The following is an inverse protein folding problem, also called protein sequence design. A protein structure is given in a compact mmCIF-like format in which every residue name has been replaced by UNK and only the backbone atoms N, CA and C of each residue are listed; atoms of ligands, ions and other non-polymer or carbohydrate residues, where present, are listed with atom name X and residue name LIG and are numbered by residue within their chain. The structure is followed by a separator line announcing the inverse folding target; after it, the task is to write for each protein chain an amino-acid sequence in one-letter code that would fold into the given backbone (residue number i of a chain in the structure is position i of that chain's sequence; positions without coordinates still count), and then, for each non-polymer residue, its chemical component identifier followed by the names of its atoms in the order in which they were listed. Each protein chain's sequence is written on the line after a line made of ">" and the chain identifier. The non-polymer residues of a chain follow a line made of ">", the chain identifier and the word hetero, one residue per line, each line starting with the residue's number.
data_IF_928816365603
#
_entry.id   IF_928816365603
#
_cell.length_a   1.000
_cell.length_b   1.000
_cell.length_c   1.000
_cell.angle_alpha   90.00
_cell.angle_beta   90.00
_cell.angle_gamma   90.00
#
_symmetry.space_group_name_H-M   'P 1'
#
loop_
_entity.id
_entity.type
_entity.pdbx_description
1 polymer ?
#
# COMPACT_ATOMS: atom_id res chain seq x y z
N UNK A 1 32.60 35.88 5.48
CA UNK A 1 31.55 35.09 6.46
C UNK A 1 31.26 33.80 5.69
N UNK A 2 31.77 32.90 6.30
CA UNK A 2 31.20 31.26 5.26
C UNK A 2 29.86 31.26 5.51
N UNK A 3 29.49 31.29 3.65
CA UNK A 3 27.98 30.55 3.59
C UNK A 3 27.42 28.98 4.40
N UNK A 4 26.04 29.21 4.83
CA UNK A 4 25.33 28.20 5.36
C UNK A 4 25.82 26.96 4.81
N UNK A 5 26.03 26.70 3.42
CA UNK A 5 25.76 25.81 3.14
C UNK A 5 27.97 25.14 2.64
N UNK A 6 28.19 25.82 2.45
CA UNK A 6 30.13 25.88 2.87
C UNK A 6 30.25 24.88 4.19
N UNK A 7 29.80 25.53 5.13
CA UNK A 7 29.72 24.72 6.26
C UNK A 7 29.47 23.38 6.72
N UNK A 8 28.10 22.93 6.14
CA UNK A 8 27.42 21.96 5.84
C UNK A 8 28.42 21.11 5.33
N UNK A 9 29.01 21.34 4.47
CA UNK A 9 29.90 20.57 3.28
C UNK A 9 31.21 20.45 3.68
N UNK A 10 31.81 20.99 4.55
CA UNK A 10 32.79 21.28 5.06
C UNK A 10 32.88 20.01 6.04
N UNK A 11 31.47 20.19 7.37
CA UNK A 11 30.97 19.15 8.12
C UNK A 11 30.97 17.98 7.69
N UNK A 12 29.94 17.62 6.83
CA UNK A 12 29.75 16.22 5.89
C UNK A 12 31.29 15.34 5.34
N UNK A 13 32.86 16.60 5.15
CA UNK A 13 33.45 15.83 4.61
C UNK A 13 34.29 15.32 5.90
N UNK A 14 34.59 16.39 7.03
CA UNK A 14 34.96 16.13 8.44
C UNK A 14 34.56 14.83 8.78
N UNK A 15 33.11 14.35 9.36
CA UNK A 15 32.45 13.07 8.99
C UNK A 15 32.72 11.85 8.29
N UNK A 16 32.70 12.39 7.49
CA UNK A 16 33.70 10.90 6.58
C UNK A 16 35.20 10.13 6.77
N UNK A 17 35.74 11.66 6.89
CA UNK A 17 36.96 11.44 7.52
C UNK A 17 37.17 10.58 8.76
N UNK A 18 36.28 11.35 9.50
CA UNK A 18 36.63 10.58 10.89
C UNK A 18 35.68 9.15 11.17
N UNK A 19 35.25 8.89 10.25
CA UNK A 19 34.44 7.68 10.38
C UNK A 19 35.18 6.80 9.64
N UNK A 20 36.47 7.23 8.48
CA UNK A 20 36.95 6.00 7.79
C UNK A 20 38.42 5.75 8.85
N UNK A 21 38.52 6.99 9.72
CA UNK A 21 39.27 7.06 10.63
C UNK A 21 39.51 6.09 12.22
N UNK A 22 38.23 6.18 12.23
CA UNK A 22 37.69 5.30 13.92
C UNK A 22 36.87 3.84 13.32
N UNK A 23 36.41 3.80 12.30
CA UNK A 23 35.80 2.61 11.65
C UNK A 23 36.29 1.94 10.27
N UNK A 24 38.07 1.80 10.23
CA UNK A 24 38.37 0.95 9.00
C UNK A 24 37.64 -0.02 8.18
N UNK A 25 37.36 -1.05 9.07
CA UNK A 25 36.74 -2.18 8.82
C UNK A 25 35.23 -1.98 7.93
N UNK A 26 34.39 -1.34 9.37
CA UNK A 26 32.69 -1.00 8.30
C UNK A 26 32.79 -0.21 7.43
N UNK A 27 34.05 0.98 7.07
CA UNK A 27 34.56 1.61 6.03
C UNK A 27 34.39 0.89 4.31
N UNK A 28 34.86 -0.19 4.71
CA UNK A 28 36.02 -0.98 3.93
C UNK A 28 34.25 -2.24 3.40
N UNK A 29 33.97 -2.68 4.79
CA UNK A 29 32.92 -3.29 4.24
C UNK A 29 31.47 -2.59 3.38
N UNK A 30 31.01 -1.13 4.17
CA UNK A 30 29.90 -0.24 3.24
C UNK A 30 30.66 -0.47 1.60
N UNK A 31 32.11 -0.25 1.52
CA UNK A 31 32.37 -0.12 0.15
C UNK A 31 32.28 -0.50 -0.74
N UNK A 32 32.25 -2.39 -0.11
CA UNK A 32 32.05 -3.96 -0.94
C UNK A 32 30.69 -3.78 -0.97
N UNK A 33 29.85 -2.93 -0.23
CA UNK A 33 28.78 -3.34 -0.75
C UNK A 33 27.99 -2.02 -1.62
N UNK A 34 28.74 -1.32 -2.29
CA UNK A 34 28.29 -0.22 -3.31
C UNK A 34 27.87 0.90 -2.44
N UNK A 35 27.88 1.14 -0.87
CA UNK A 35 27.15 1.91 -0.22
C UNK A 35 28.38 2.98 0.53
N UNK A 36 28.67 4.15 -0.45
CA UNK A 36 29.29 5.29 -0.28
C UNK A 36 28.72 6.24 1.11
N UNK A 37 29.41 6.73 2.33
CA UNK A 37 28.93 7.73 2.87
C UNK A 37 28.56 8.89 2.18
N UNK A 38 29.04 9.75 1.22
CA UNK A 38 28.71 10.67 0.52
C UNK A 38 27.22 10.97 -0.14
N UNK A 39 26.64 9.59 -0.19
CA UNK A 39 25.82 9.09 -0.57
C UNK A 39 24.34 8.70 -0.05
N UNK A 40 24.83 8.36 1.33
CA UNK A 40 24.25 8.60 2.43
C UNK A 40 22.53 8.91 2.95
N UNK A 41 22.74 9.80 1.89
CA UNK A 41 20.86 10.53 2.32
C UNK A 41 20.24 10.22 1.06
N UNK A 42 21.00 9.87 -0.24
CA UNK A 42 20.11 8.59 -1.57
C UNK A 42 19.93 7.49 -0.67
N UNK A 43 20.66 6.65 0.12
CA UNK A 43 20.19 5.65 0.69
C UNK A 43 19.73 5.57 2.18
N UNK A 44 19.29 6.76 2.85
CA UNK A 44 18.49 6.92 4.09
C UNK A 44 17.10 6.77 3.93
N UNK A 45 16.45 6.90 3.16
CA UNK A 45 14.69 6.51 2.85
C UNK A 45 14.83 4.95 3.00
N UNK A 46 16.02 4.12 2.27
CA UNK A 46 16.11 2.80 2.61
C UNK A 46 17.20 2.10 4.02
N UNK A 47 17.56 2.72 4.48
CA UNK A 47 18.84 2.90 5.50
C UNK A 47 18.03 2.84 6.83
N UNK A 48 17.35 4.11 7.26
CA UNK A 48 16.71 4.50 8.24
C UNK A 48 15.23 3.35 8.77
N UNK A 49 14.90 2.97 7.84
CA UNK A 49 13.91 1.43 7.69
C UNK A 49 14.77 0.47 8.28
N UNK A 50 16.08 -0.02 7.65
CA UNK A 50 17.09 -0.99 8.17
C UNK A 50 17.73 -0.87 9.30
N UNK A 51 18.29 0.26 9.65
CA UNK A 51 19.20 0.48 10.76
C UNK A 51 18.45 0.42 12.10
N UNK A 52 17.15 0.81 12.25
CA UNK A 52 16.30 0.75 13.45
C UNK A 52 16.27 -0.81 13.92
N UNK A 53 15.74 -1.42 12.99
CA UNK A 53 15.71 -3.11 13.13
C UNK A 53 17.20 -3.69 13.33
N UNK A 54 18.08 -3.62 12.87
CA UNK A 54 19.40 -4.05 13.55
C UNK A 54 19.76 -3.55 14.83
N UNK A 55 19.63 -2.30 15.08
CA UNK A 55 19.92 -2.01 16.10
C UNK A 55 19.64 -2.16 17.89
N UNK A 56 18.09 -2.48 17.56
CA UNK A 56 17.16 -2.68 18.62
C UNK A 56 17.23 -4.73 18.77
N UNK A 57 18.01 -5.48 17.64
CA UNK A 57 17.77 -6.75 17.87
C UNK A 57 19.37 -7.41 18.37
N UNK A 58 20.18 -6.30 18.53
CA UNK A 58 21.53 -6.36 19.34
C UNK A 58 21.97 -6.17 20.71
N UNK A 59 20.64 -5.36 21.15
CA UNK A 59 20.44 -4.60 22.70
C UNK A 59 19.48 -5.52 23.57
N UNK A 60 18.30 -6.32 22.74
CA UNK A 60 18.32 -7.01 23.39
C UNK A 60 18.33 -8.51 23.72
N UNK A 61 18.43 -8.29 25.34
CA UNK A 61 19.06 -9.58 26.34
C UNK A 61 18.31 -11.04 25.57
N UNK A 62 18.96 -12.28 25.89
CA UNK A 62 18.23 -13.24 24.96
C UNK A 62 17.40 -13.56 26.01
N UNK A 63 15.89 -13.17 25.34
CA UNK A 63 14.88 -14.02 25.82
C UNK A 63 14.39 -14.68 24.79
N UNK A 64 14.30 -16.56 25.61
CA UNK A 64 13.23 -17.38 24.65
C UNK A 64 13.04 -17.25 23.53
N UNK A 65 14.31 -17.63 22.47
CA UNK A 65 13.91 -17.80 20.90
C UNK A 65 13.03 -18.95 20.56
N UNK A 66 11.99 -19.22 21.96
CA UNK A 66 10.71 -20.01 21.40
C UNK A 66 9.34 -19.77 20.32
N UNK A 67 9.62 -18.79 20.70
CA UNK A 67 8.18 -18.15 19.61
C UNK A 67 8.51 -17.34 18.65
N UNK A 68 9.38 -17.84 17.52
CA UNK A 68 8.90 -17.70 16.03
C UNK A 68 7.48 -18.76 15.41
N UNK A 69 6.56 -18.00 15.47
CA UNK A 69 5.40 -18.66 15.48
C UNK A 69 5.83 -19.72 14.33
N UNK A 70 5.12 -21.10 14.66
CA UNK A 70 5.56 -22.27 13.93
C UNK A 70 4.98 -22.02 12.39
N UNK A 71 5.81 -22.39 11.92
CA UNK A 71 5.42 -22.60 10.06
C UNK A 71 4.01 -23.20 9.99
N UNK A 72 2.83 -22.34 9.86
CA UNK A 72 1.72 -22.98 9.78
C UNK A 72 2.38 -24.59 8.62
N UNK A 73 1.98 -25.56 8.64
CA UNK A 73 2.16 -27.01 7.90
C UNK A 73 0.68 -26.51 6.89
N UNK A 74 0.57 -25.91 5.90
CA UNK A 74 -0.24 -25.48 5.13
C UNK A 74 0.02 -27.23 4.36
N UNK A 75 -0.73 -28.65 4.48
CA UNK A 75 -0.73 -29.35 3.88
C UNK A 75 -1.87 -29.54 2.77
N UNK A 76 -2.04 -29.10 1.53
CA UNK A 76 -3.34 -28.58 0.68
C UNK A 76 -3.32 -29.13 -1.00
N UNK A 77 -2.76 -30.39 -1.23
CA UNK A 77 -2.45 -30.51 -2.25
C UNK A 77 -3.15 -30.47 -3.26
N UNK A 78 -4.79 -30.45 -2.69
CA UNK A 78 -5.64 -30.97 -3.30
C UNK A 78 -6.78 -29.40 -3.55
N UNK A 79 -6.38 -28.18 -2.85
CA UNK A 79 -7.68 -27.04 -2.73
C UNK A 79 -7.36 -25.87 -3.72
N UNK A 80 -8.65 -25.86 -4.04
CA UNK A 80 -7.99 -24.41 -5.58
C UNK A 80 -7.80 -23.15 -4.32
N UNK A 81 -7.06 -22.87 -5.16
CA UNK A 81 -5.64 -21.58 -4.57
C UNK A 81 -6.77 -20.50 -3.66
N UNK A 82 -8.10 -20.02 -4.19
CA UNK A 82 -8.54 -19.20 -3.20
C UNK A 82 -9.29 -19.87 -1.95
N UNK A 83 -10.38 -20.95 -2.46
CA UNK A 83 -10.62 -21.49 -1.42
C UNK A 83 -9.19 -21.62 -0.18
N UNK A 84 -8.92 -22.33 -0.48
CA UNK A 84 -7.16 -22.52 0.50
C UNK A 84 -7.41 -21.19 1.25
N UNK A 85 -6.84 -20.01 0.28
CA UNK A 85 -6.81 -18.14 0.82
C UNK A 85 -8.23 -18.24 2.36
N UNK A 86 -9.02 -18.12 1.22
CA UNK A 86 -10.54 -18.22 2.30
C UNK A 86 -9.96 -18.65 3.56
N UNK A 87 -9.91 -20.12 3.79
CA UNK A 87 -9.86 -20.71 4.89
C UNK A 87 -8.46 -20.30 5.76
N UNK A 88 -7.58 -19.99 5.40
CA UNK A 88 -6.31 -19.09 5.79
C UNK A 88 -6.80 -18.11 6.60
N UNK A 89 -7.79 -17.06 6.05
CA UNK A 89 -7.79 -15.74 6.31
C UNK A 89 -8.72 -15.98 7.63
N UNK A 90 -9.90 -16.90 7.75
CA UNK A 90 -11.20 -17.30 8.80
C UNK A 90 -9.81 -17.47 9.76
N UNK A 91 -9.03 -18.27 9.89
CA UNK A 91 -8.48 -18.78 11.06
C UNK A 91 -7.19 -17.60 11.46
N UNK A 92 -6.94 -16.88 11.16
CA UNK A 92 -6.28 -15.68 11.17
C UNK A 92 -6.93 -14.30 11.54
N UNK A 93 -7.97 -14.19 11.23
CA UNK A 93 -8.47 -12.98 11.41
C UNK A 93 -9.47 -13.29 12.14
N UNK A 94 -9.71 -11.58 13.24
CA UNK A 94 -10.71 -11.76 14.56
C UNK A 94 -11.89 -12.37 14.01
N UNK A 95 -12.71 -12.71 14.82
CA UNK A 95 -14.25 -13.09 14.72
C UNK A 95 -15.02 -11.74 14.49
N UNK A 96 -14.47 -10.35 14.99
CA UNK A 96 -15.07 -9.26 14.46
C UNK A 96 -13.86 -8.62 13.92
N UNK A 97 -14.67 -7.34 13.27
CA UNK A 97 -13.38 -6.17 12.31
C UNK A 97 -13.03 -5.29 13.26
N UNK A 98 -12.07 -5.28 13.62
CA UNK A 98 -11.08 -4.53 14.78
C UNK A 98 -9.96 -4.50 13.62
N UNK A 99 -9.03 -2.86 14.27
CA UNK A 99 -7.44 -3.19 14.25
C UNK A 99 -6.45 -4.34 14.43
N UNK A 100 -5.76 -4.87 13.67
CA UNK A 100 -4.77 -5.80 14.06
C UNK A 100 -3.60 -5.25 14.07
N UNK A 101 -3.28 -6.19 15.32
CA UNK A 101 -1.48 -5.83 15.79
C UNK A 101 -0.39 -6.12 14.55
N UNK A 102 0.55 -5.44 15.18
CA UNK A 102 1.44 -5.25 13.88
C UNK A 102 1.73 -6.91 13.61
N UNK A 103 2.31 -7.64 14.23
CA UNK A 103 2.37 -9.41 13.77
C UNK A 103 1.58 -9.70 13.54
N UNK A 104 -0.01 -9.64 13.42
CA UNK A 104 -0.92 -9.90 12.70
C UNK A 104 -0.81 -9.32 11.28
N UNK A 105 -0.80 -7.90 11.03
CA UNK A 105 -0.71 -6.92 9.92
C UNK A 105 0.82 -8.35 8.82
N UNK A 106 2.07 -8.65 9.83
CA UNK A 106 2.80 -8.93 9.47
C UNK A 106 2.73 -10.29 8.80
N UNK A 107 1.68 -11.27 9.47
CA UNK A 107 1.57 -12.64 9.11
C UNK A 107 0.60 -12.88 7.96
N UNK A 108 -0.52 -11.95 7.82
CA UNK A 108 -1.08 -11.25 6.63
C UNK A 108 -0.05 -11.04 5.71
N UNK A 109 0.78 -10.18 5.60
CA UNK A 109 1.46 -9.56 4.27
C UNK A 109 2.27 -10.70 3.41
N UNK A 110 2.67 -11.44 4.52
CA UNK A 110 3.75 -12.42 3.72
C UNK A 110 2.55 -13.65 2.79
N UNK A 111 1.63 -14.14 3.78
CA UNK A 111 0.65 -15.04 3.19
C UNK A 111 -0.36 -14.36 2.20
N UNK A 112 -0.29 -13.21 1.74
CA UNK A 112 -1.29 -12.36 0.86
C UNK A 112 -0.12 -12.51 -0.18
N UNK A 113 1.02 -11.90 -0.54
CA UNK A 113 2.20 -12.03 -0.85
C UNK A 113 2.60 -13.38 -1.56
N UNK A 114 2.17 -14.55 -0.96
CA UNK A 114 2.47 -15.83 -1.26
C UNK A 114 1.50 -16.60 -2.05
N UNK A 115 0.15 -16.07 -1.64
CA UNK A 115 -0.82 -16.94 -2.28
C UNK A 115 -1.09 -15.61 -4.40
N UNK A 116 -1.42 -14.51 -3.30
CA UNK A 116 -1.40 -13.99 -4.62
C UNK A 116 -0.54 -13.15 -5.62
N UNK A 117 0.95 -13.06 -5.22
CA UNK A 117 2.24 -13.06 -6.13
C UNK A 117 2.25 -11.31 -6.20
N UNK A 118 1.45 -10.89 -5.24
CA UNK A 118 1.38 -8.94 -5.05
C UNK A 118 2.20 -9.21 -4.07
N UNK A 119 3.32 -8.34 -4.22
CA UNK A 119 3.94 -7.82 -2.75
C UNK A 119 3.31 -6.81 -2.68
N UNK A 120 2.75 -7.10 -1.00
CA UNK A 120 1.92 -6.26 -0.31
C UNK A 120 2.59 -6.19 1.28
N UNK A 121 2.11 -4.76 1.44
CA UNK A 121 2.64 -4.25 2.44
C UNK A 121 1.70 -3.63 3.43
N UNK A 122 1.80 -3.82 4.75
CA UNK A 122 0.51 -2.84 5.94
C UNK A 122 1.16 -1.24 5.77
N UNK A 123 2.61 -1.61 5.71
CA UNK A 123 3.14 -0.24 5.93
C UNK A 123 4.28 -0.16 4.68
N UNK A 124 4.24 0.88 4.23
CA UNK A 124 4.97 1.30 3.04
C UNK A 124 5.63 2.80 3.47
N UNK A 125 7.37 2.32 2.78
CA UNK A 125 7.83 3.36 2.72
C UNK A 125 7.79 4.74 4.40
N UNK A 126 7.46 4.16 5.31
CA UNK A 126 7.38 4.78 6.74
C UNK A 126 5.63 5.12 6.82
N UNK A 127 4.84 4.96 5.35
CA UNK A 127 3.48 5.49 6.05
C UNK A 127 2.91 4.12 6.18
N UNK A 128 1.42 4.15 6.95
CA UNK A 128 0.90 3.15 7.54
C UNK A 128 -0.71 3.97 7.42
N UNK A 129 -2.09 3.02 6.66
CA UNK A 129 -3.57 3.22 6.94
C UNK A 129 -3.83 2.94 8.47
N UNK A 130 -4.94 3.67 8.61
CA UNK A 130 -5.33 3.64 10.35
C UNK A 130 -6.12 2.51 10.54
N UNK A 131 -6.20 1.65 9.51
CA UNK A 131 -6.14 -0.10 10.00
C UNK A 131 -6.03 -0.51 8.64
N UNK A 132 -5.55 -1.92 8.48
CA UNK A 132 -5.62 -2.41 7.63
C UNK A 132 -6.50 -3.25 7.67
N UNK A 133 -7.67 -3.70 8.12
CA UNK A 133 -8.48 -4.80 8.42
C UNK A 133 -9.83 -3.81 8.41
N UNK A 134 -11.28 -3.85 7.37
CA UNK A 134 -11.99 -2.83 7.79
C UNK A 134 -13.13 -2.94 6.74
N UNK A 135 -14.13 -1.99 7.69
CA UNK A 135 -15.24 -2.44 6.61
C UNK A 135 -15.40 -1.42 5.05
N UNK A 136 -15.41 -1.79 3.67
CA UNK A 136 -15.66 -0.90 2.75
C UNK A 136 -16.82 -0.90 2.43
N UNK A 137 -17.00 0.37 1.51
CA UNK A 137 -18.87 0.85 1.03
C UNK A 137 -18.17 1.38 -0.26
N UNK A 138 -19.48 1.63 -1.18
CA UNK A 138 -19.85 2.06 -2.53
C UNK A 138 -19.73 3.22 -2.64
N UNK A 139 -18.74 3.63 -3.23
CA UNK A 139 -18.71 5.33 -3.53
C UNK A 139 -19.29 5.69 -4.54
N UNK A 140 -19.36 6.75 -5.60
CA UNK A 140 -19.99 7.18 -6.57
C UNK A 140 -19.27 7.70 -7.47
N UNK A 141 -18.96 7.59 -8.88
CA UNK A 141 -18.33 7.93 -9.80
C UNK A 141 -17.14 9.14 -9.38
N UNK A 142 -15.89 9.52 -9.52
CA UNK A 142 -15.15 10.46 -9.61
C UNK A 142 -15.39 11.06 -11.10
N UNK A 143 -15.71 12.46 -10.70
CA UNK A 143 -15.27 13.60 -11.98
C UNK A 143 -13.47 13.09 -12.55
N UNK A 144 -13.47 13.05 -13.62
CA UNK A 144 -12.25 12.89 -14.79
C UNK A 144 -11.74 14.14 -15.23
N UNK A 145 -12.35 15.20 -15.43
CA UNK A 145 -12.00 15.89 -15.92
C UNK A 145 -13.21 17.22 -15.88
N UNK A 146 -13.02 18.40 -16.02
CA UNK A 146 -13.87 19.40 -16.17
C UNK A 146 -14.71 19.26 -16.90
N UNK A 147 -16.19 19.31 -16.92
CA UNK A 147 -17.21 19.14 -17.50
C UNK A 147 -17.55 17.75 -17.89
N UNK A 148 -16.93 16.81 -17.03
CA UNK A 148 -17.62 15.12 -17.22
C UNK A 148 -18.69 15.14 -16.57
N UNK A 149 -19.29 14.15 -17.40
CA UNK A 149 -20.89 13.80 -16.70
C UNK A 149 -20.55 11.59 -16.63
N UNK A 150 -21.82 11.90 -15.77
CA UNK A 150 -21.93 10.18 -15.53
C UNK A 150 -21.86 9.17 -16.48
N UNK A 151 -22.65 9.74 -18.10
CA UNK A 151 -22.51 8.59 -19.17
C UNK A 151 -21.50 8.76 -19.65
N UNK A 152 -20.17 9.21 -19.08
CA UNK A 152 -18.65 8.35 -19.57
C UNK A 152 -18.04 7.59 -18.46
N UNK A 153 -19.20 7.21 -17.18
CA UNK A 153 -18.68 6.59 -16.55
C UNK A 153 -19.53 4.81 -16.29
N UNK A 154 -19.98 4.75 -17.45
CA UNK A 154 -20.43 3.46 -18.03
C UNK A 154 -19.87 2.15 -17.33
N UNK A 155 -20.25 0.51 -16.98
CA UNK A 155 -22.12 0.61 -17.04
C UNK A 155 -22.88 0.86 -15.55
N UNK A 156 -21.98 1.67 -14.85
CA UNK A 156 -22.67 1.39 -13.22
C UNK A 156 -23.41 3.02 -12.62
N UNK A 157 -24.34 2.86 -13.93
CA UNK A 157 -24.75 4.69 -13.34
C UNK A 157 -25.33 4.96 -12.35
N UNK A 158 -26.43 4.11 -11.59
CA UNK A 158 -26.75 3.87 -10.74
C UNK A 158 -25.98 4.65 -9.35
N UNK A 159 -25.19 4.36 -9.36
CA UNK A 159 -24.12 4.85 -8.21
C UNK A 159 -23.77 6.50 -8.36
N UNK A 160 -24.11 6.85 -9.58
CA UNK A 160 -24.03 8.51 -9.59
C UNK A 160 -22.49 8.85 -9.86
N UNK A 161 -22.49 10.39 -9.94
CA UNK A 161 -21.02 10.85 -9.99
C UNK A 161 -20.75 11.69 -8.73
N UNK A 162 -20.15 11.90 -7.94
CA UNK A 162 -19.45 12.77 -6.86
C UNK A 162 -20.37 14.22 -7.17
N UNK A 163 -21.16 14.88 -6.52
CA UNK A 163 -20.92 16.36 -6.57
C UNK A 163 -19.93 17.13 -6.49
N UNK A 164 -18.83 16.78 -5.81
CA UNK A 164 -17.81 17.72 -4.97
C UNK A 164 -16.71 16.90 -6.38
N UNK A 165 -15.39 17.04 -5.96
CA UNK A 165 -14.18 16.38 -6.28
C UNK A 165 -13.24 15.65 -5.21
N UNK A 166 -13.00 14.48 -5.31
CA UNK A 166 -12.16 13.58 -4.83
C UNK A 166 -11.12 14.71 -4.49
N UNK A 167 -10.60 14.50 -3.51
CA UNK A 167 -9.18 14.82 -2.49
C UNK A 167 -8.24 15.31 -3.37
N UNK A 168 -7.87 14.67 -4.31
CA UNK A 168 -6.88 14.97 -5.32
C UNK A 168 -6.89 16.07 -6.57
N UNK A 169 -8.81 16.05 -6.34
CA UNK A 169 -9.46 17.21 -7.82
C UNK A 169 -9.55 15.98 -9.31
N UNK A 170 -9.38 16.58 -10.15
CA UNK A 170 -9.59 16.35 -11.57
C UNK A 170 -8.60 15.04 -11.80
N UNK A 171 -8.93 14.01 -12.32
CA UNK A 171 -7.61 13.03 -13.08
C UNK A 171 -6.92 13.81 -14.51
N UNK A 172 -7.82 14.25 -15.15
CA UNK A 172 -6.96 15.21 -15.95
C UNK A 172 -7.33 16.44 -16.10
N UNK A 173 -7.00 17.71 -16.66
CA UNK A 173 -6.93 19.17 -16.74
C UNK A 173 -7.78 19.03 -17.66
N UNK A 174 -8.46 18.26 -18.82
CA UNK A 174 -9.29 18.81 -19.77
C UNK A 174 -10.01 17.36 -20.75
N UNK A 175 -10.64 16.92 -21.22
CA UNK A 175 -11.08 15.71 -21.71
C UNK A 175 -10.61 15.30 -22.69
N UNK A 176 -9.49 16.36 -23.32
CA UNK A 176 -8.49 16.00 -24.39
C UNK A 176 -7.22 15.37 -23.60
N UNK A 177 -6.92 15.80 -22.73
CA UNK A 177 -6.03 15.20 -21.63
C UNK A 177 -6.39 13.90 -20.76
N UNK A 178 -7.42 13.67 -21.10
CA UNK A 178 -7.67 12.40 -20.79
C UNK A 178 -7.14 11.05 -21.19
N UNK A 179 -6.21 9.88 -20.61
CA UNK A 179 -5.50 9.37 -20.87
C UNK A 179 -6.51 7.82 -20.62
N UNK A 180 -6.06 7.01 -21.69
CA UNK A 180 -6.59 5.41 -21.28
C UNK A 180 -6.61 5.12 -19.89
N UNK A 181 -5.35 5.39 -19.37
CA UNK A 181 -4.36 4.54 -17.61
C UNK A 181 -5.47 5.84 -16.57
N UNK A 182 -5.57 7.00 -17.17
CA UNK A 182 -6.23 7.81 -15.77
C UNK A 182 -7.74 7.44 -15.53
N UNK A 183 -8.01 6.61 -16.85
CA UNK A 183 -10.10 6.40 -16.96
C UNK A 183 -9.94 5.62 -16.14
N UNK A 184 -8.85 4.33 -16.26
CA UNK A 184 -8.51 2.97 -15.49
C UNK A 184 -8.21 3.78 -13.96
N UNK A 185 -7.75 4.49 -13.88
CA UNK A 185 -7.21 5.37 -12.32
C UNK A 185 -8.79 5.40 -11.65
N UNK A 186 -9.30 6.10 -12.17
CA UNK A 186 -10.81 6.23 -11.61
C UNK A 186 -11.92 5.13 -11.54
N UNK A 187 -11.52 3.93 -12.82
CA UNK A 187 -12.45 2.78 -12.66
C UNK A 187 -12.51 2.00 -11.71
N UNK A 188 -11.23 1.82 -11.43
CA UNK A 188 -10.60 0.93 -10.01
C UNK A 188 -10.02 2.21 -9.16
N UNK A 189 -10.56 3.20 -8.86
CA UNK A 189 -10.14 3.50 -7.32
C UNK A 189 -10.87 2.98 -6.43
N UNK A 190 -10.08 3.42 -5.35
CA UNK A 190 -10.55 2.82 -3.90
C UNK A 190 -10.16 4.65 -2.90
N UNK A 191 -11.17 4.60 -1.94
CA UNK A 191 -11.11 5.58 -0.76
C UNK A 191 -10.23 5.09 -0.09
N UNK A 192 -9.53 5.71 0.81
CA UNK A 192 -9.07 5.94 2.72
C UNK A 192 -9.34 6.64 3.48
N UNK A 193 -9.33 6.50 4.94
CA UNK A 193 -9.90 7.91 5.74
C UNK A 193 -8.17 8.87 5.76
N UNK A 194 -7.36 9.39 5.14
CA UNK A 194 -6.35 9.84 4.77
C UNK A 194 -6.73 10.97 6.23
N UNK A 195 -7.65 11.68 6.01
CA UNK A 195 -7.99 12.96 7.24
C UNK A 195 -8.08 12.80 8.44
N UNK A 196 -8.25 11.48 8.46
CA UNK A 196 -7.84 10.83 10.51
C UNK A 196 -6.79 10.04 10.55
N UNK A 197 -5.87 10.28 9.51
CA UNK A 197 -4.47 10.12 9.94
C UNK A 197 -3.96 10.76 11.20
N UNK A 198 -2.86 9.94 11.88
CA UNK A 198 -2.73 10.78 13.24
C UNK A 198 -1.91 12.41 12.96
N UNK A 199 -1.30 11.92 12.62
CA UNK A 199 -0.22 13.10 11.76
C UNK A 199 -0.75 13.90 10.63
N UNK A 200 -2.02 13.80 10.13
CA UNK A 200 -2.49 14.26 8.68
C UNK A 200 -2.01 16.12 9.29
N UNK A 201 -2.77 16.75 10.44
CA UNK A 201 -2.88 18.20 10.43
C UNK A 201 -1.50 18.64 10.40
N UNK A 202 0.06 17.91 10.39
CA UNK A 202 1.38 18.30 10.89
C UNK A 202 1.87 17.74 9.60
N UNK A 203 1.80 16.80 8.94
CA UNK A 203 2.40 16.50 7.35
C UNK A 203 1.06 16.08 6.29
N UNK A 204 0.26 17.17 6.21
CA UNK A 204 -0.39 17.51 5.17
C UNK A 204 -0.25 17.21 4.08
N UNK A 205 0.64 18.30 3.65
CA UNK A 205 1.04 18.17 2.21
C UNK A 205 1.94 17.16 1.59
N UNK A 206 2.50 16.81 2.50
CA UNK A 206 3.63 15.58 2.08
C UNK A 206 2.68 14.08 2.14
N UNK A 207 1.33 13.90 2.74
CA UNK A 207 0.65 12.65 3.61
C UNK A 207 -0.13 12.80 1.94
N UNK A 208 -0.59 13.69 1.29
CA UNK A 208 -1.36 14.14 0.86
C UNK A 208 -0.90 13.57 -0.44
N UNK A 209 0.00 14.01 -1.52
CA UNK A 209 0.81 13.74 -1.73
C UNK A 209 1.50 12.27 -2.28
N UNK A 210 2.04 11.59 -1.44
CA UNK A 210 2.76 10.36 -0.70
C UNK A 210 1.62 9.18 -1.20
N UNK A 211 0.05 9.99 -0.67
CA UNK A 211 -1.48 8.62 -0.89
C UNK A 211 -1.49 9.07 -2.43
N UNK A 212 -1.45 10.26 -3.14
CA UNK A 212 -2.19 9.79 -4.42
C UNK A 212 -2.03 9.06 -5.27
N UNK A 213 -2.87 8.54 -5.53
CA UNK A 213 -3.02 7.30 -6.60
C UNK A 213 -1.93 5.89 -6.47
N UNK A 214 -1.88 5.72 -5.40
CA UNK A 214 -0.54 4.77 -4.36
C UNK A 214 -1.63 3.66 -4.75
N UNK A 215 -1.29 2.24 -5.19
CA UNK A 215 -1.78 0.98 -5.56
C UNK A 215 -2.04 0.55 -3.94
N UNK A 216 -2.90 0.33 -4.12
CA UNK A 216 -3.97 -0.16 -2.52
C UNK A 216 -4.01 -1.70 -3.40
N UNK A 217 -3.84 -3.17 -2.81
CA UNK A 217 -4.45 -4.64 -2.61
C UNK A 217 -5.69 -4.55 -1.81
N UNK A 218 -6.94 -4.51 -2.03
CA UNK A 218 -8.16 -5.38 -1.44
C UNK A 218 -8.66 -6.81 -1.63
N UNK A 219 -8.96 -7.46 -0.36
CA UNK A 219 -9.13 -8.64 -0.30
C UNK A 219 -10.36 -8.59 0.07
N UNK A 220 -11.81 -9.03 -0.34
CA UNK A 220 -12.85 -9.79 -0.01
C UNK A 220 -12.68 -10.43 1.21
N UNK A 221 -12.82 -10.81 2.63
CA UNK A 221 -12.86 -11.85 3.40
C UNK A 221 -13.56 -12.85 3.57
N UNK A 222 -14.47 -12.64 2.88
CA UNK A 222 -15.83 -13.65 2.78
C UNK A 222 -15.65 -14.15 1.89
N UNK A 223 -15.38 -13.82 0.42
CA UNK A 223 -15.41 -14.68 -0.97
C UNK A 223 -14.01 -14.91 -1.74
N UNK A 224 -12.80 -14.18 -1.08
CA UNK A 224 -11.41 -13.91 -1.47
C UNK A 224 -11.05 -13.17 -2.45
N UNK A 225 -12.44 -12.97 -3.34
CA UNK A 225 -12.22 -11.87 -3.90
C UNK A 225 -11.39 -10.82 -3.84
N UNK A 226 -10.08 -10.73 -5.06
CA UNK A 226 -8.75 -9.51 -4.25
C UNK A 226 -8.73 -8.98 -5.45
N UNK A 227 -8.27 -7.46 -5.47
CA UNK A 227 -8.67 -6.67 -6.45
C UNK A 227 -7.04 -5.29 -6.47
N UNK A 228 -6.66 -4.84 -7.40
CA UNK A 228 -5.31 -3.57 -7.12
C UNK A 228 -6.09 -2.69 -7.58
N UNK A 229 -5.67 -1.27 -6.52
CA UNK A 229 -6.61 -0.14 -6.70
C UNK A 229 -5.57 0.91 -6.72
N UNK A 230 -6.19 2.09 -7.58
CA UNK A 230 -5.48 3.50 -7.68
C UNK A 230 -6.25 4.36 -6.45
N UNK A 231 -5.75 4.73 -4.87
CA UNK A 231 -6.24 5.27 -3.83
C UNK A 231 -6.54 6.80 -4.79
N UNK A 232 -8.24 7.49 -5.25
CA UNK A 232 -8.13 8.97 -5.39
C UNK A 232 -9.66 9.63 -5.16
N UNK A 233 -9.02 8.88 -3.77
CA UNK A 233 -10.40 10.11 -2.46
C UNK A 233 -9.87 9.69 -1.33
N UNK A 234 -10.20 10.71 -0.17
CA UNK A 234 -10.33 10.33 0.91
C UNK A 234 -11.33 10.48 1.63
N UNK A 235 -11.59 9.77 2.75
CA UNK A 235 -12.97 9.12 3.17
C UNK A 235 -12.68 7.62 3.36
N UNK A 236 -14.31 7.08 3.49
CA UNK A 236 -15.42 8.15 4.08
C UNK A 236 -15.30 8.46 5.44
N UNK A 237 -16.56 9.28 5.60
CA UNK A 237 -16.39 9.67 7.10
C UNK A 237 -16.56 8.69 8.23
N UNK A 238 -15.90 8.83 9.29
CA UNK A 238 -15.96 8.10 10.74
C UNK A 238 -17.09 7.56 11.10
N UNK A 239 -18.15 8.09 10.99
CA UNK A 239 -19.20 8.65 11.69
C UNK A 239 -20.34 7.51 10.55
N UNK A 240 -19.85 6.96 9.24
CA UNK A 240 -20.20 6.04 8.43
C UNK A 240 -20.21 4.11 9.18
N UNK A 241 -19.47 4.41 10.02
CA UNK A 241 -18.73 2.96 10.51
C UNK A 241 -18.08 2.12 9.03
N UNK A 242 -17.84 3.03 8.11
CA UNK A 242 -17.01 2.43 7.16
C UNK A 242 -15.61 2.71 7.48
N UNK A 243 -14.17 2.06 6.90
CA UNK A 243 -13.07 2.89 6.80
C UNK A 243 -12.18 3.17 5.55
N UNK A 244 -12.91 1.98 4.63
CA UNK A 244 -12.93 2.25 3.40
C UNK A 244 -13.78 2.43 1.95
N UNK A 245 -13.39 3.07 0.97
CA UNK A 245 -14.23 3.20 -0.06
C UNK A 245 -13.77 2.53 -1.52
N UNK A 246 -14.77 2.03 -2.24
CA UNK A 246 -14.23 1.35 -3.59
C UNK A 246 -15.20 1.99 -4.60
N UNK A 247 -14.74 2.20 -5.95
CA UNK A 247 -15.73 3.23 -6.78
C UNK A 247 -16.70 1.47 -6.99
N UNK A 248 -18.01 1.60 -8.08
CA UNK A 248 -18.80 1.22 -8.53
C UNK A 248 -18.15 -0.03 -9.18
N UNK A 249 -17.27 0.26 -9.85
CA UNK A 249 -16.51 -1.24 -10.80
C UNK A 249 -15.58 -1.82 -9.42
N UNK A 250 -15.19 -1.33 -8.34
CA UNK A 250 -14.33 -2.00 -7.64
C UNK A 250 -15.52 -2.99 -6.37
N UNK A 251 -16.52 -2.68 -6.28
CA UNK A 251 -17.23 -2.94 -5.11
C UNK A 251 -18.39 -4.30 -6.24
N UNK A 252 -18.55 -4.06 -7.33
CA UNK A 252 -19.03 -5.10 -8.23
C UNK A 252 -18.60 -5.76 -8.47
N UNK A 253 -17.15 -5.99 -8.84
CA UNK A 253 -15.99 -7.00 -8.74
C UNK A 253 -15.92 -7.97 -7.03
N UNK A 254 -15.92 -6.67 -6.28
CA UNK A 254 -15.22 -7.58 -4.99
C UNK A 254 -16.75 -8.39 -4.22
N UNK A 255 -17.83 -8.23 -4.82
CA UNK A 255 -19.31 -9.00 -3.96
C UNK A 255 -20.28 -8.59 -4.83
N UNK A 256 -20.30 -8.22 -6.29
CA UNK A 256 -21.83 -7.93 -6.74
C UNK A 256 -22.44 -6.95 -6.88
N UNK A 257 -23.38 -6.56 -7.27
CA UNK A 257 -24.57 -5.34 -7.63
C UNK A 257 -25.13 -5.13 -6.09
N UNK A 258 -25.02 -6.16 -5.40
CA UNK A 258 -25.88 -5.89 -3.67
C UNK A 258 -24.90 -5.40 -2.86
N UNK A 259 -23.61 -5.58 -2.82
CA UNK A 259 -22.62 -5.40 -1.99
C UNK A 259 -22.25 -3.86 -1.82
N UNK A 260 -23.01 -3.79 -0.63
CA UNK A 260 -23.06 -1.90 -0.18
C UNK A 260 -22.13 -1.97 0.51
N UNK A 261 -21.79 -2.91 1.81
CA UNK A 261 -20.84 -2.67 2.82
C UNK A 261 -20.13 -4.18 3.24
N UNK A 262 -19.23 -4.21 3.11
CA UNK A 262 -18.94 -5.61 3.93
C UNK A 262 -16.68 -5.65 4.42
N UNK A 263 -16.24 -6.45 4.70
CA UNK A 263 -15.21 -6.75 5.76
C UNK A 263 -14.02 -6.87 4.62
N UNK A 264 -12.89 -6.03 4.52
CA UNK A 264 -11.93 -6.40 3.74
C UNK A 264 -10.76 -5.92 4.16
N UNK A 265 -9.32 -6.95 3.93
CA UNK A 265 -8.18 -6.23 4.17
C UNK A 265 -7.83 -5.00 2.68
N UNK A 266 -6.79 -4.58 3.62
CA UNK A 266 -6.42 -3.73 2.54
C UNK A 266 -4.98 -3.25 2.54
N UNK A 267 -4.23 -3.32 2.34
CA UNK A 267 -2.76 -3.52 1.72
C UNK A 267 -2.08 -2.49 0.72
N UNK A 268 -0.93 -1.66 1.41
CA UNK A 268 -0.36 -1.25 -0.15
C UNK A 268 0.25 -1.84 -1.12
N UNK A 269 0.77 -2.03 -2.07
CA UNK A 269 1.05 -2.86 -3.35
C UNK A 269 2.55 -2.33 -3.29
N UNK A 270 3.54 -2.78 -3.12
CA UNK A 270 5.02 -2.41 -3.33
C UNK A 270 5.18 -2.17 -4.71
N UNK A 271 5.19 -1.74 -5.39
CA UNK A 271 5.43 -1.27 -6.86
C UNK A 271 6.37 -0.34 -7.75
N UNK A 272 6.97 -0.01 -7.26
CA UNK A 272 8.62 0.79 -7.37
C UNK A 272 8.69 1.19 -9.04
N UNK A 273 8.24 -0.21 -9.57
CA UNK A 273 8.75 -0.10 -11.14
C UNK A 273 7.19 0.44 -11.83
N UNK A 274 5.78 0.27 -10.92
CA UNK A 274 4.42 0.33 -11.67
C UNK A 274 4.70 -0.44 -12.59
N UNK A 275 4.85 -1.72 -12.29
CA UNK A 275 4.53 -2.65 -13.44
C UNK A 275 3.11 -3.67 -13.55
N UNK A 276 2.25 -3.72 -11.38
CA UNK A 276 1.26 -4.58 -11.39
C UNK A 276 0.19 -3.82 -11.90
N UNK A 277 -0.37 -4.17 -12.77
CA UNK A 277 -2.00 -3.13 -13.26
C UNK A 277 -3.01 -3.09 -12.26
N UNK A 278 -3.55 -2.13 -12.56
CA UNK A 278 -5.19 -2.33 -11.63
C UNK A 278 -6.17 -3.01 -12.09
N UNK A 279 -6.81 -3.21 -11.17
CA UNK A 279 -7.96 -4.30 -11.40
C UNK A 279 -7.86 -5.69 -11.03
N UNK A 280 -8.97 -7.03 -11.48
CA UNK A 280 -9.34 -8.07 -10.62
C UNK A 280 -7.66 -8.67 -10.34
N UNK A 281 -7.69 -9.46 -9.29
CA UNK A 281 -6.12 -10.47 -8.91
C UNK A 281 -7.30 -11.73 -9.18
N UNK A 282 -6.45 -12.79 -10.48
CA UNK A 282 -7.01 -13.86 -10.73
C UNK A 282 -6.00 -14.87 -10.32
N UNK A 283 -6.37 -15.62 -9.64
CA UNK A 283 -5.36 -16.59 -8.32
C UNK A 283 -4.84 -17.96 -9.46
N UNK A 284 -5.01 -17.96 -10.63
CA UNK A 284 -4.87 -19.46 -11.53
C UNK A 284 -3.83 -18.17 -13.00
N UNK A 285 -4.15 -17.07 -12.96
CA UNK A 285 -3.24 -16.27 -13.81
C UNK A 285 -1.11 -15.92 -13.55
N UNK A 286 -0.82 -17.16 -12.92
CA UNK A 286 0.26 -16.94 -12.51
C UNK A 286 1.54 -17.48 -13.09
N UNK A 287 0.86 -18.56 -13.96
CA UNK A 287 2.15 -18.55 -15.36
C UNK A 287 2.44 -17.31 -15.68
N UNK A 288 3.89 -17.34 -15.32
CA UNK A 288 4.73 -16.09 -15.83
C UNK A 288 4.25 -16.00 -17.04
N UNK A 289 3.45 -16.23 -18.45
CA UNK A 289 3.42 -16.30 -19.45
C UNK A 289 2.85 -14.52 -19.70
N UNK A 290 2.55 -13.94 -18.93
CA UNK A 290 2.13 -12.53 -19.27
C UNK A 290 2.62 -11.25 -19.31
N UNK A 291 4.27 -12.07 -17.97
CA UNK A 291 5.28 -11.13 -17.93
C UNK A 291 6.85 -10.96 -19.04
N UNK A 292 6.49 -11.76 -19.63
CA UNK A 292 7.42 -12.01 -21.11
C UNK A 292 6.81 -12.17 -22.42
N UNK A 293 5.85 -11.07 -22.77
CA UNK A 293 5.76 -10.65 -24.37
C UNK A 293 5.88 -9.16 -24.02
N UNK A 294 7.09 -9.03 -23.91
CA UNK A 294 7.69 -7.73 -25.07
C UNK A 294 8.81 -8.71 -25.96
#
# INVERSE_FOLDING_TARGET
>A
MYDFRTKLKLKSIEAQSDFKKNFPEAHQFLLGKGLELKNLRQYSAKLISAGAITGSLLLTSPVNINQLPAPIEINNKNLIPQENFINILQKLLPSEVRPLARDEEKRLEVIISDILKIKSKATLEGEHLNTVYGYIGAEQHLKRYPGDVLENHGPYYKEGIAPGLGAWGYFAKSKTDLTSTLEETEKWYSVVQTLYLPDWNSRQPYLRDWYKHRKLLIVNTINGNAIVTALADSGPAAWTGKHFGGSPEVMEYLGGARYKKGAVLVFFVDDPENKIKLGPVVYNDLSGKDLLKI
#
